data_IF_258781457292
#
_entry.id   IF_258781457292
#
_cell.length_a   1.000
_cell.length_b   1.000
_cell.length_c   1.000
_cell.angle_alpha   90.00
_cell.angle_beta   90.00
_cell.angle_gamma   90.00
#
_symmetry.space_group_name_H-M   'P 1'
#
loop_
_entity.id
_entity.type
_entity.pdbx_description
1 polymer ?
#
# COMPACT_ATOMS: atom_id res chain seq x y z
N UNK A 1 13.18 -19.05 24.28
CA UNK A 1 13.64 -19.64 22.91
C UNK A 1 13.11 -18.15 21.63
N UNK A 2 13.74 -17.44 21.65
CA UNK A 2 13.56 -16.22 21.20
C UNK A 2 14.92 -15.12 20.51
N UNK A 3 14.16 -14.79 19.05
CA UNK A 3 15.09 -14.48 18.34
C UNK A 3 15.58 -14.78 17.37
N UNK A 4 14.71 -15.36 16.53
CA UNK A 4 15.42 -15.33 15.09
C UNK A 4 15.04 -14.60 13.07
N UNK A 5 13.79 -14.11 13.54
CA UNK A 5 13.15 -13.22 12.42
C UNK A 5 13.74 -11.83 12.08
N UNK A 6 15.24 -11.62 12.75
CA UNK A 6 14.90 -10.06 12.73
C UNK A 6 16.05 -9.76 11.22
N UNK A 7 15.86 -11.22 10.38
CA UNK A 7 17.00 -10.77 9.15
C UNK A 7 16.49 -11.65 7.81
N UNK A 8 15.18 -10.93 7.60
CA UNK A 8 14.65 -10.68 6.23
C UNK A 8 14.54 -10.18 5.45
N UNK A 9 15.05 -10.11 3.98
CA UNK A 9 15.08 -8.86 3.00
C UNK A 9 13.71 -8.72 3.14
N UNK A 10 13.17 -7.03 3.75
CA UNK A 10 12.20 -6.27 3.66
C UNK A 10 12.44 -6.19 1.86
N UNK A 11 10.88 -6.65 1.29
CA UNK A 11 10.76 -6.62 0.21
C UNK A 11 10.11 -4.59 0.15
N UNK A 12 10.81 -4.05 -0.53
CA UNK A 12 10.91 -2.32 -1.12
C UNK A 12 10.25 -2.44 -2.67
N UNK A 13 9.02 -2.28 -3.08
CA UNK A 13 8.90 -1.87 -4.09
C UNK A 13 9.70 -0.31 -4.94
N UNK A 14 9.80 -0.40 -6.07
CA UNK A 14 10.49 0.41 -6.96
C UNK A 14 10.45 2.02 -6.30
N UNK A 15 11.22 2.80 -5.94
CA UNK A 15 10.79 3.87 -5.83
C UNK A 15 10.35 4.95 -6.93
N UNK A 16 10.78 4.24 -7.95
CA UNK A 16 10.87 5.30 -9.33
C UNK A 16 9.47 5.32 -10.26
N UNK A 17 8.82 4.06 -9.38
CA UNK A 17 7.29 4.02 -10.51
C UNK A 17 6.14 4.63 -9.31
N UNK A 18 5.07 4.98 -10.12
CA UNK A 18 3.89 5.81 -9.80
C UNK A 18 3.39 5.15 -8.46
N UNK A 19 2.55 6.05 -7.54
CA UNK A 19 2.68 4.60 -6.19
C UNK A 19 1.48 3.74 -6.47
N UNK A 20 0.58 3.76 -7.15
CA UNK A 20 -0.63 2.53 -7.27
C UNK A 20 0.43 1.35 -7.88
N UNK A 21 1.40 1.88 -9.27
CA UNK A 21 2.40 0.37 -9.23
C UNK A 21 2.99 -0.36 -8.13
N UNK A 22 2.99 0.46 -7.19
CA UNK A 22 4.15 0.41 -6.27
C UNK A 22 3.39 -0.36 -5.47
N UNK A 23 1.93 -0.11 -5.07
CA UNK A 23 1.20 -0.82 -4.73
C UNK A 23 0.78 -2.26 -5.06
N UNK A 24 0.78 -2.33 -6.61
CA UNK A 24 0.45 -3.85 -6.90
C UNK A 24 1.57 -4.86 -6.91
N UNK A 25 3.11 -4.06 -7.18
CA UNK A 25 4.36 -4.76 -6.67
C UNK A 25 4.22 -5.58 -5.56
N UNK A 26 3.67 -4.87 -3.97
CA UNK A 26 3.20 -5.36 -3.15
C UNK A 26 2.72 -6.48 -2.37
N UNK A 27 1.48 -6.21 -3.45
CA UNK A 27 0.59 -7.25 -3.41
C UNK A 27 0.78 -8.24 -3.97
N UNK A 28 0.94 -7.99 -5.24
CA UNK A 28 2.10 -9.05 -6.10
C UNK A 28 3.11 -10.11 -5.15
N UNK A 29 4.05 -9.15 -4.22
CA UNK A 29 4.74 -9.99 -3.51
C UNK A 29 4.89 -10.84 -2.62
N UNK A 30 3.01 -10.69 -1.87
CA UNK A 30 2.66 -10.76 -1.17
C UNK A 30 1.52 -12.22 -1.87
N UNK A 31 1.79 -12.32 -2.87
CA UNK A 31 0.69 -13.38 -3.63
C UNK A 31 -1.00 -13.42 -3.48
N UNK A 32 -0.67 -11.71 -3.43
CA UNK A 32 -2.54 -11.50 -3.09
C UNK A 32 -3.15 -12.16 -4.71
N UNK A 33 -4.18 -12.38 -4.45
CA UNK A 33 -5.06 -12.62 -5.74
C UNK A 33 -5.47 -11.60 -6.43
N UNK A 34 -5.33 -11.82 -8.04
CA UNK A 34 -5.41 -10.59 -8.86
C UNK A 34 -6.72 -9.51 -8.56
N UNK A 35 -8.09 -10.35 -7.96
CA UNK A 35 -9.40 -9.57 -7.61
C UNK A 35 -8.95 -9.11 -6.11
N UNK A 36 -8.39 -9.14 -5.37
CA UNK A 36 -7.46 -8.15 -3.95
C UNK A 36 -7.39 -7.43 -4.33
N UNK A 37 -5.92 -7.45 -5.63
CA UNK A 37 -5.23 -6.35 -6.20
C UNK A 37 -6.06 -5.22 -6.69
N UNK A 38 -6.87 -5.58 -7.43
CA UNK A 38 -7.74 -4.75 -8.30
C UNK A 38 -9.07 -4.13 -6.78
N UNK A 39 -9.45 -4.52 -6.11
CA UNK A 39 -10.24 -4.13 -4.86
C UNK A 39 -9.22 -2.75 -4.30
N UNK A 40 -8.02 -3.61 -3.37
CA UNK A 40 -7.23 -2.80 -3.01
C UNK A 40 -7.08 -1.29 -3.57
N UNK A 41 -6.41 -1.24 -4.65
CA UNK A 41 -5.97 -0.25 -5.41
C UNK A 41 -7.30 1.13 -5.65
N UNK A 42 -8.53 0.38 -6.03
CA UNK A 42 -9.79 0.89 -6.18
C UNK A 42 -10.15 1.51 -4.98
N UNK A 43 -10.37 1.14 -3.77
CA UNK A 43 -10.31 1.63 -2.27
C UNK A 43 -9.29 2.75 -2.04
N UNK A 44 -7.71 2.56 -2.45
CA UNK A 44 -6.73 3.38 -2.16
C UNK A 44 -7.09 4.79 -3.01
N UNK A 45 -7.72 4.44 -4.15
CA UNK A 45 -7.97 5.21 -5.15
C UNK A 45 -9.34 6.27 -4.24
N UNK A 46 -9.99 5.93 -4.22
CA UNK A 46 -11.40 6.72 -3.52
C UNK A 46 -10.81 7.63 -2.70
N UNK A 47 -10.07 7.02 -1.64
CA UNK A 47 -9.34 7.30 -0.30
C UNK A 47 -8.83 8.48 -0.86
N UNK A 48 -7.46 8.16 -1.31
CA UNK A 48 -6.91 9.59 -1.98
C UNK A 48 -7.71 10.82 -2.34
N UNK A 49 -8.61 10.43 -3.66
CA UNK A 49 -9.22 11.80 -4.09
C UNK A 49 -10.58 12.08 -3.05
N UNK A 50 -10.73 11.55 -1.96
CA UNK A 50 -12.03 11.53 -1.26
C UNK A 50 -11.28 13.28 -0.40
N UNK A 51 -9.28 13.02 -0.38
CA UNK A 51 -8.63 13.99 0.32
C UNK A 51 -8.23 15.20 -0.56
N UNK A 52 -8.70 15.16 -1.64
CA UNK A 52 -8.23 16.23 -2.49
C UNK A 52 -7.53 15.96 -3.66
N UNK A 53 -7.38 14.51 -3.57
CA UNK A 53 -6.42 13.93 -5.19
C UNK A 53 -5.07 14.46 -5.39
N UNK A 54 -4.96 15.25 -4.15
CA UNK A 54 -3.32 16.13 -4.29
C UNK A 54 -2.53 15.63 -2.97
N UNK A 55 -3.27 15.21 -1.92
CA UNK A 55 -2.44 14.37 -0.69
C UNK A 55 -1.73 13.14 -1.02
N UNK A 56 -0.63 13.25 -0.62
CA UNK A 56 0.14 11.87 -0.34
C UNK A 56 0.23 10.69 0.69
N UNK A 57 -0.38 9.67 0.69
CA UNK A 57 -1.36 9.22 2.00
C UNK A 57 -0.58 8.79 2.97
N UNK A 58 0.74 9.04 2.74
CA UNK A 58 1.89 9.48 4.27
C UNK A 58 1.48 10.50 4.58
N UNK A 59 0.93 11.27 4.64
CA UNK A 59 -0.11 12.86 4.88
C UNK A 59 -1.24 12.21 5.74
N UNK A 60 -1.95 11.28 5.60
CA UNK A 60 -2.79 10.63 6.04
C UNK A 60 -2.53 9.89 7.07
N UNK A 61 -3.61 9.30 8.07
CA UNK A 61 -3.39 8.96 9.43
C UNK A 61 -4.66 8.38 9.57
N UNK A 62 -4.62 7.30 10.48
CA UNK A 62 -5.67 6.44 11.15
C UNK A 62 -6.75 7.00 11.38
N UNK A 63 -7.12 8.63 11.98
CA UNK A 63 -7.88 9.59 11.95
C UNK A 63 -9.05 9.65 10.89
N UNK A 64 -7.65 9.71 9.67
CA UNK A 64 -8.62 10.37 8.63
C UNK A 64 -9.02 8.84 7.99
N UNK A 65 -9.36 7.71 8.39
CA UNK A 65 -9.54 6.28 7.71
C UNK A 65 -10.84 6.26 8.82
N UNK A 66 -11.16 6.54 9.98
CA UNK A 66 -12.45 6.35 10.73
C UNK A 66 -13.73 7.68 10.33
N UNK A 67 -13.11 8.63 9.60
CA UNK A 67 -14.04 9.79 9.79
C UNK A 67 -14.94 9.33 8.51
#
# INVERSE_FOLDING_TARGET
MESQEKNKPKFRPNPGLKLMDQVREVLRYHHYAYRTEHTYCQWILRYIHYFGGKTHPNRLGAKDVER
#
